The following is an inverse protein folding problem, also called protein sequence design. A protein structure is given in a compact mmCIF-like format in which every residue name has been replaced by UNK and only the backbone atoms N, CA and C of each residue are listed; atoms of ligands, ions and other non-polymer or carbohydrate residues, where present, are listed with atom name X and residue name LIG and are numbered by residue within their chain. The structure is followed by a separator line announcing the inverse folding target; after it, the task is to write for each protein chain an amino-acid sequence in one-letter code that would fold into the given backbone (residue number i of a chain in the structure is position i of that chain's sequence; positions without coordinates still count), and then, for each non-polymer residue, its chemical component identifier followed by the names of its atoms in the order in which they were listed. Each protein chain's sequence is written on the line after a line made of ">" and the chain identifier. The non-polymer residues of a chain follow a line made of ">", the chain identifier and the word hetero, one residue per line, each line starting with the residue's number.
data_IF_010643327200
#
_entry.id   IF_010643327200
#
_cell.length_a   1.000
_cell.length_b   1.000
_cell.length_c   1.000
_cell.angle_alpha   90.00
_cell.angle_beta   90.00
_cell.angle_gamma   90.00
#
_symmetry.space_group_name_H-M   'P 1'
#
loop_
_entity.id
_entity.type
_entity.pdbx_description
1 polymer ?
#
# COMPACT_ATOMS: atom_id res chain seq x y z
N UNK A 1 7.66 -15.33 -8.76
CA UNK A 1 6.36 -15.46 -7.79
C UNK A 1 5.17 -14.30 -7.36
N UNK A 2 3.88 -13.77 -7.78
CA UNK A 2 3.03 -12.60 -7.86
C UNK A 2 3.16 -12.23 -5.95
N UNK A 3 3.11 -11.48 -5.63
CA UNK A 3 2.71 -10.72 -4.27
C UNK A 3 1.06 -10.55 -4.89
N UNK A 4 0.19 -11.21 -4.09
CA UNK A 4 -1.27 -10.49 -4.03
C UNK A 4 -1.10 -8.83 -3.71
N UNK A 5 -2.02 -8.46 -4.46
CA UNK A 5 -2.34 -7.13 -4.54
C UNK A 5 -2.78 -6.42 -2.99
N UNK A 6 -2.87 -7.25 -2.24
CA UNK A 6 -3.29 -6.57 -0.66
C UNK A 6 -2.05 -6.66 0.16
N UNK A 7 -0.90 -6.59 -0.06
CA UNK A 7 0.43 -7.22 0.53
C UNK A 7 1.33 -5.83 0.37
N UNK A 8 1.18 -5.16 -0.99
CA UNK A 8 1.70 -4.13 -2.14
C UNK A 8 1.22 -3.00 -0.76
N UNK A 9 -0.50 -2.90 -1.20
CA UNK A 9 -0.98 -1.31 -0.10
C UNK A 9 -0.79 -1.54 1.43
N UNK A 10 -0.94 -3.14 1.97
CA UNK A 10 -0.73 -3.16 3.50
C UNK A 10 0.89 -2.08 3.44
N UNK A 11 2.11 -2.75 2.41
CA UNK A 11 3.25 -2.39 2.64
C UNK A 11 3.17 -0.66 2.51
N UNK A 12 2.61 0.01 1.46
CA UNK A 12 2.00 1.54 2.06
C UNK A 12 1.50 2.05 2.24
N UNK A 13 0.56 1.45 3.19
CA UNK A 13 -0.34 1.73 4.27
C UNK A 13 0.37 1.79 5.23
N UNK A 14 1.76 0.73 5.81
CA UNK A 14 2.46 1.16 7.07
C UNK A 14 3.55 1.75 7.09
N UNK A 15 4.08 2.09 5.91
CA UNK A 15 5.16 2.85 5.68
C UNK A 15 5.15 4.66 5.74
N UNK A 16 3.85 4.32 4.91
CA UNK A 16 2.80 5.78 5.71
C UNK A 16 2.56 6.43 7.38
N UNK A 17 2.31 4.77 7.88
CA UNK A 17 2.44 5.08 9.33
C UNK A 17 3.70 5.58 10.33
N UNK A 18 4.80 5.22 9.49
CA UNK A 18 5.69 5.60 9.51
C UNK A 18 6.78 4.23 10.99
N UNK A 19 5.73 3.25 10.42
CA UNK A 19 6.20 1.73 10.55
C UNK A 19 8.07 1.37 9.95
N UNK A 20 8.87 1.10 10.51
CA UNK A 20 9.90 0.47 10.43
C UNK A 20 9.93 -0.53 9.08
N UNK A 21 10.79 -0.26 7.95
CA UNK A 21 10.48 -1.52 7.12
C UNK A 21 10.80 -2.63 7.24
N UNK A 22 11.87 -3.25 8.11
CA UNK A 22 11.85 -4.36 8.87
C UNK A 22 10.78 -4.58 9.60
N UNK A 23 9.81 -3.86 10.49
CA UNK A 23 9.03 -4.50 10.96
C UNK A 23 7.78 -4.71 9.69
N UNK A 24 7.57 -3.73 8.60
CA UNK A 24 6.81 -4.18 7.74
C UNK A 24 7.27 -5.78 7.53
N UNK A 25 7.95 -5.77 6.83
CA UNK A 25 8.94 -7.38 6.58
C UNK A 25 8.30 -8.43 7.51
N UNK A 26 8.45 -8.59 8.53
CA UNK A 26 8.07 -9.33 9.58
C UNK A 26 6.63 -9.43 9.88
N UNK A 27 5.93 -8.50 9.99
CA UNK A 27 4.52 -8.48 9.72
C UNK A 27 3.51 -9.43 8.72
N UNK A 28 4.61 -9.07 7.51
CA UNK A 28 4.09 -9.16 6.23
C UNK A 28 4.37 -10.96 5.45
N UNK A 29 5.51 -11.19 6.03
CA UNK A 29 5.90 -12.28 5.98
C UNK A 29 6.89 -12.17 4.77
N UNK A 30 7.12 -10.81 4.33
CA UNK A 30 8.09 -10.65 3.11
C UNK A 30 9.37 -10.14 2.87
N UNK A 31 10.15 -10.05 2.43
CA UNK A 31 11.95 -9.62 2.01
C UNK A 31 11.40 -8.67 2.36
N UNK A 32 12.82 -7.60 3.13
CA UNK A 32 13.24 -6.20 2.99
C UNK A 32 13.27 -5.63 1.84
N UNK A 33 13.89 -6.24 0.94
CA UNK A 33 13.72 -5.58 -0.61
C UNK A 33 12.34 -5.32 -1.23
N UNK A 34 10.91 -6.80 -1.06
CA UNK A 34 10.25 -6.14 -1.54
C UNK A 34 9.47 -5.15 -0.50
N UNK A 35 9.31 -4.67 0.60
CA UNK A 35 9.07 -3.54 1.43
C UNK A 35 9.76 -2.05 0.67
N UNK A 36 11.00 -2.66 0.18
CA UNK A 36 11.79 -0.94 0.02
C UNK A 36 11.13 -0.94 -1.81
N UNK A 37 10.91 -1.68 -2.57
CA UNK A 37 10.74 -1.61 -3.93
C UNK A 37 9.00 -1.16 -3.60
N UNK A 38 7.92 -1.44 -2.74
CA UNK A 38 6.74 -1.16 -3.29
C UNK A 38 6.42 0.07 -1.76
N UNK A 39 7.46 -0.02 -0.90
CA UNK A 39 7.07 1.76 -0.36
C UNK A 39 7.83 2.71 -1.42
N UNK A 40 8.49 2.58 -1.94
CA UNK A 40 9.00 3.59 -3.38
C UNK A 40 8.54 3.46 -4.56
N UNK A 41 7.88 2.64 -4.76
CA UNK A 41 6.80 3.01 -5.75
C UNK A 41 5.80 3.44 -5.53
N UNK A 42 5.47 4.45 -6.52
CA UNK A 42 4.53 5.66 -6.75
C UNK A 42 2.89 4.63 -6.28
N UNK A 43 2.08 5.56 -5.75
CA UNK A 43 0.62 5.14 -5.21
C UNK A 43 0.03 5.09 -6.59
N UNK A 44 -0.39 4.18 -7.66
CA UNK A 44 -0.79 3.94 -8.36
C UNK A 44 -2.29 3.65 -8.12
N UNK A 45 -2.84 3.24 -7.21
CA UNK A 45 -4.17 3.16 -6.75
C UNK A 45 -5.34 3.88 -7.31
N UNK A 46 -6.10 3.25 -7.82
CA UNK A 46 -6.97 4.05 -8.48
C UNK A 46 -7.83 5.50 -7.61
N UNK A 47 -7.86 6.51 -7.83
CA UNK A 47 -8.05 7.24 -6.85
C UNK A 47 -9.39 7.36 -6.43
N UNK A 48 -10.32 7.00 -5.02
CA UNK A 48 -11.42 6.58 -4.80
C UNK A 48 -12.23 7.42 -6.00
N UNK A 49 -13.17 7.01 -6.53
CA UNK A 49 -14.25 7.82 -7.60
C UNK A 49 -14.60 8.96 -6.64
N UNK A 50 -13.98 10.51 -6.47
CA UNK A 50 -14.88 11.41 -5.94
C UNK A 50 -16.00 11.73 -6.26
N UNK A 51 -16.99 11.44 -5.01
CA UNK A 51 -18.57 11.30 -4.30
C UNK A 51 -18.82 12.43 -5.67
N UNK A 52 -19.49 11.84 -6.41
CA UNK A 52 -20.53 12.60 -7.70
C UNK A 52 -21.59 12.74 -6.81
N UNK A 53 -21.34 14.13 -5.96
CA UNK A 53 -22.62 14.40 -5.12
C UNK A 53 -24.03 14.10 -5.56
N UNK A 54 -24.47 13.18 -5.32
CA UNK A 54 -25.97 12.57 -5.69
C UNK A 54 -26.76 13.99 -5.94
N UNK A 55 -27.30 14.46 -7.25
CA UNK A 55 -28.16 15.03 -7.35
C UNK A 55 -29.07 15.41 -6.86
N UNK A 56 -29.36 16.50 -6.25
CA UNK A 56 -30.50 16.60 -5.70
C UNK A 56 -32.02 16.68 -6.38
N UNK A 57 -32.86 15.86 -6.31
CA UNK A 57 -34.11 16.41 -7.26
C UNK A 57 -35.30 15.72 -6.40
#
# INVERSE_FOLDING_TARGET
>A
MAIPMPIQQDIRRLDRQGVSRTRIAKRLGVDRATVAKYADMEDLSPAAPKDRRRGTK
#
